data_IF_236163484030
#
_entry.id   IF_236163484030
#
_cell.length_a   1.000
_cell.length_b   1.000
_cell.length_c   1.000
_cell.angle_alpha   90.00
_cell.angle_beta   90.00
_cell.angle_gamma   90.00
#
_symmetry.space_group_name_H-M   'P 1'
#
loop_
_entity.id
_entity.type
_entity.pdbx_description
1 polymer ?
#
# COMPACT_ATOMS: atom_id res chain seq x y z
N UNK A 1 -24.72 35.70 -14.65
CA UNK A 1 -24.06 34.95 -15.23
C UNK A 1 -23.72 33.77 -13.92
N UNK A 2 -24.13 32.79 -14.29
CA UNK A 2 -24.55 31.49 -13.26
C UNK A 2 -23.29 30.41 -13.93
N UNK A 3 -22.59 30.40 -13.54
CA UNK A 3 -21.45 29.38 -14.18
C UNK A 3 -22.12 27.88 -13.21
N UNK A 4 -22.49 26.87 -13.96
CA UNK A 4 -22.84 25.87 -13.86
C UNK A 4 -21.55 24.83 -14.03
N UNK A 5 -20.49 25.17 -12.80
CA UNK A 5 -19.31 24.02 -13.03
C UNK A 5 -20.27 22.56 -13.13
N UNK A 6 -20.59 22.29 -14.13
CA UNK A 6 -20.47 20.84 -14.33
C UNK A 6 -19.84 19.78 -13.87
N UNK A 7 -20.39 19.16 -12.67
CA UNK A 7 -19.56 18.02 -12.02
C UNK A 7 -19.36 16.97 -13.00
N UNK A 8 -17.43 16.91 -12.92
CA UNK A 8 -16.74 15.70 -14.03
C UNK A 8 -17.38 14.44 -13.96
N UNK A 9 -17.91 13.50 -14.99
CA UNK A 9 -18.41 12.49 -14.58
C UNK A 9 -17.18 11.47 -13.61
N UNK A 10 -17.64 10.64 -12.64
CA UNK A 10 -16.73 10.68 -11.37
C UNK A 10 -16.30 8.93 -12.18
N UNK A 11 -16.65 9.10 -13.51
CA UNK A 11 -16.52 7.47 -14.01
C UNK A 11 -15.13 7.63 -14.81
N UNK A 12 -13.42 7.71 -14.00
CA UNK A 12 -12.59 7.33 -14.40
C UNK A 12 -12.41 6.29 -13.74
N UNK A 13 -12.73 5.00 -14.72
CA UNK A 13 -11.91 4.01 -14.63
C UNK A 13 -10.54 3.75 -13.98
N UNK A 14 -10.53 3.89 -12.31
CA UNK A 14 -8.99 4.24 -11.75
C UNK A 14 -8.59 2.72 -12.46
N UNK A 15 -7.70 2.60 -13.53
CA UNK A 15 -6.59 1.22 -13.84
C UNK A 15 -6.40 1.20 -12.54
N UNK A 16 -6.63 -0.34 -11.84
CA UNK A 16 -5.99 -1.14 -10.67
C UNK A 16 -4.27 -1.53 -11.49
N UNK A 17 -3.76 -0.78 -10.26
CA UNK A 17 -2.18 -2.27 -10.71
C UNK A 17 -2.13 -3.04 -9.84
N UNK A 18 -1.64 -4.02 -10.02
CA UNK A 18 -1.04 -5.18 -9.17
C UNK A 18 0.45 -4.99 -9.09
N UNK A 19 0.77 -4.80 -7.34
CA UNK A 19 2.06 -4.47 -7.07
C UNK A 19 2.21 -5.08 -6.02
N UNK A 20 3.75 -5.47 -5.62
CA UNK A 20 4.51 -6.21 -4.51
C UNK A 20 4.84 -4.95 -3.91
N UNK A 21 4.84 -5.04 -3.10
CA UNK A 21 5.46 -4.05 -1.92
C UNK A 21 6.00 -4.40 -0.71
N UNK A 22 7.48 -4.76 -0.82
CA UNK A 22 8.39 -5.18 0.56
C UNK A 22 8.35 -4.07 1.35
N UNK A 23 8.02 -3.77 2.81
CA UNK A 23 8.48 -2.74 3.73
C UNK A 23 9.53 -3.58 4.90
N UNK A 24 10.29 -2.25 5.27
CA UNK A 24 11.08 -3.24 6.60
C UNK A 24 10.72 -2.37 7.47
N UNK A 25 10.25 -3.03 9.34
CA UNK A 25 10.45 -2.44 10.01
C UNK A 25 11.17 -1.97 10.99
N UNK A 26 11.45 -1.27 11.11
CA UNK A 26 12.50 -0.26 12.40
C UNK A 26 12.41 -0.51 13.76
N UNK A 27 11.07 -0.86 14.13
CA UNK A 27 10.32 -1.16 15.69
C UNK A 27 9.54 0.45 16.17
N UNK A 28 9.44 1.43 15.32
CA UNK A 28 8.58 2.82 15.24
C UNK A 28 7.34 2.31 15.12
N UNK A 29 6.92 1.06 14.37
CA UNK A 29 5.59 0.74 13.83
C UNK A 29 5.11 -0.29 14.15
N UNK A 30 3.97 -1.01 14.85
CA UNK A 30 4.11 -2.26 14.91
C UNK A 30 3.49 -3.02 13.47
N UNK A 31 3.80 -3.87 13.12
CA UNK A 31 3.56 -4.93 12.19
C UNK A 31 2.00 -4.93 11.92
N UNK A 32 1.12 -5.41 12.85
CA UNK A 32 -0.35 -5.50 13.17
C UNK A 32 -1.30 -3.96 12.49
N UNK A 33 -0.38 -3.04 13.68
CA UNK A 33 -1.10 -1.70 13.50
C UNK A 33 -0.95 -1.17 11.46
N UNK A 34 0.47 -1.26 11.13
CA UNK A 34 0.64 -0.84 9.76
C UNK A 34 -0.38 -1.43 8.75
N UNK A 35 -0.61 -3.00 9.37
CA UNK A 35 -1.82 -3.86 8.33
C UNK A 35 -3.22 -3.08 8.44
N UNK A 36 -3.16 -2.90 9.58
CA UNK A 36 -4.83 -2.45 10.26
C UNK A 36 -4.77 -0.98 9.45
N UNK A 37 -3.81 -0.13 9.05
CA UNK A 37 -3.62 1.38 8.73
C UNK A 37 -4.54 0.93 7.28
N UNK A 38 -3.34 0.23 6.77
CA UNK A 38 -3.26 -0.23 4.81
C UNK A 38 -5.19 -0.59 4.34
N UNK A 39 -5.33 -1.22 5.51
CA UNK A 39 -7.03 -1.95 5.40
C UNK A 39 -7.91 -1.17 5.47
N UNK A 40 -7.81 -0.90 7.10
CA UNK A 40 -9.34 0.44 7.50
C UNK A 40 -9.06 2.04 7.16
N UNK A 41 -8.13 1.96 7.08
CA UNK A 41 -7.73 3.72 6.69
C UNK A 41 -8.24 3.99 5.25
N UNK A 42 -6.98 3.41 4.89
CA UNK A 42 -6.72 3.29 3.25
C UNK A 42 -7.70 2.93 2.36
N UNK A 43 -8.45 1.58 3.16
CA UNK A 43 -9.49 1.23 1.87
C UNK A 43 -8.63 0.06 1.09
N UNK A 44 -7.46 -0.27 1.40
CA UNK A 44 -6.74 -0.99 0.36
C UNK A 44 -6.58 -2.73 0.89
N UNK A 45 -7.31 -3.24 -0.06
CA UNK A 45 -7.18 -4.73 0.07
C UNK A 45 -5.57 -5.35 -0.24
N UNK A 46 -5.21 -5.88 0.78
CA UNK A 46 -3.52 -6.95 0.85
C UNK A 46 -3.77 -8.63 0.41
N UNK A 47 -2.92 -9.00 0.01
CA UNK A 47 -2.93 -10.50 0.64
C UNK A 47 -1.24 -10.35 1.11
N UNK A 48 -0.94 -10.88 2.45
CA UNK A 48 0.47 -10.97 2.93
C UNK A 48 1.09 -11.97 2.23
N UNK A 49 2.41 -11.92 1.28
CA UNK A 49 3.20 -13.09 0.57
C UNK A 49 3.87 -13.53 1.55
N UNK A 50 5.03 -12.94 2.06
CA UNK A 50 5.85 -12.77 2.99
C UNK A 50 6.05 -12.24 4.70
N UNK A 51 6.16 -12.75 5.40
CA UNK A 51 6.42 -11.85 6.35
C UNK A 51 7.86 -12.89 7.61
N UNK A 52 8.90 -12.20 7.70
CA UNK A 52 9.88 -12.22 8.45
C UNK A 52 10.27 -11.13 9.41
N UNK A 53 9.34 -11.14 10.21
CA UNK A 53 8.90 -10.30 11.26
C UNK A 53 9.79 -10.99 12.75
N UNK A 54 10.40 -10.18 13.59
CA UNK A 54 10.81 -10.69 14.98
C UNK A 54 10.32 -9.47 15.80
N UNK A 55 9.69 -9.71 16.80
CA UNK A 55 9.61 -9.15 18.27
C UNK A 55 10.54 -9.39 19.06
N UNK A 56 10.64 -7.81 19.40
CA UNK A 56 11.93 -7.79 20.50
C UNK A 56 11.41 -6.35 21.14
N UNK A 57 11.72 -6.76 22.28
CA UNK A 57 11.26 -5.66 23.51
C UNK A 57 9.92 -4.54 23.70
N UNK A 58 9.26 -5.28 22.89
CA UNK A 58 7.70 -5.01 22.67
C UNK A 58 7.25 -3.87 21.02
N UNK A 59 8.69 -4.17 20.45
CA UNK A 59 8.48 -3.63 19.02
C UNK A 59 8.92 -4.57 17.86
N UNK A 60 8.72 -4.32 16.49
CA UNK A 60 8.28 -5.04 15.39
C UNK A 60 9.29 -4.39 14.41
N UNK A 61 10.70 -5.93 14.34
CA UNK A 61 11.81 -5.38 13.40
C UNK A 61 11.52 -6.46 12.07
N UNK A 62 12.42 -6.24 10.80
CA UNK A 62 12.34 -7.50 9.97
C UNK A 62 11.45 -6.70 8.39
N UNK A 63 11.30 -7.50 7.71
CA UNK A 63 10.19 -7.62 6.78
C UNK A 63 9.83 -8.06 5.87
N UNK A 64 8.70 -7.60 5.73
CA UNK A 64 7.52 -8.48 4.97
C UNK A 64 6.64 -7.70 3.13
N UNK A 65 6.11 -8.39 2.50
CA UNK A 65 6.07 -8.33 1.55
C UNK A 65 4.24 -8.15 1.11
N UNK A 66 3.66 -7.51 0.78
CA UNK A 66 2.31 -7.50 0.52
C UNK A 66 2.50 -7.35 -1.12
N UNK A 67 1.50 -8.11 -1.39
CA UNK A 67 0.65 -7.87 -3.11
C UNK A 67 -0.44 -6.59 -2.72
N UNK A 68 -0.99 -5.99 -3.12
CA UNK A 68 -1.69 -5.21 -3.64
C UNK A 68 -2.15 -5.08 -5.25
N UNK A 69 -3.39 -4.61 -4.59
CA UNK A 69 -4.40 -3.84 -6.34
C UNK A 69 -5.14 -2.95 -6.33
N UNK A 70 -4.27 -2.16 -6.12
CA UNK A 70 -4.16 -0.35 -6.10
C UNK A 70 -4.20 0.39 -7.02
N UNK A 71 -5.18 1.49 -6.74
CA UNK A 71 -5.14 2.55 -8.24
C UNK A 71 -3.75 3.44 -7.87
N UNK A 72 -3.06 4.16 -8.77
CA UNK A 72 -1.74 5.00 -8.80
C UNK A 72 -2.13 6.23 -7.55
N UNK A 73 -3.16 6.80 -7.54
CA UNK A 73 -3.21 7.69 -6.40
C UNK A 73 -3.46 6.79 -4.89
N UNK A 74 -4.09 5.26 -4.58
CA UNK A 74 -3.98 4.77 -3.26
C UNK A 74 -2.46 4.56 -3.11
N UNK A 75 -1.46 4.16 -3.98
CA UNK A 75 -0.58 3.90 -3.62
C UNK A 75 0.31 4.91 -3.68
N UNK A 76 0.46 6.10 -4.16
CA UNK A 76 0.96 6.93 -3.99
C UNK A 76 0.73 7.60 -2.71
N UNK A 77 -0.31 7.61 -2.01
CA UNK A 77 -0.86 7.83 -0.74
C UNK A 77 -0.08 6.71 0.50
N UNK A 78 -0.28 5.55 0.09
CA UNK A 78 0.82 4.47 1.20
C UNK A 78 1.88 5.20 0.86
N UNK A 79 2.63 5.38 -0.26
CA UNK A 79 3.81 5.26 -0.52
C UNK A 79 4.37 6.93 0.55
N UNK A 80 3.21 7.76 0.49
CA UNK A 80 3.61 9.22 1.32
C UNK A 80 3.64 8.89 2.83
N UNK A 81 2.86 7.95 3.34
CA UNK A 81 2.65 7.08 4.72
C UNK A 81 4.01 7.06 5.07
N UNK A 82 4.57 5.87 4.53
CA UNK A 82 5.61 5.19 4.16
C UNK A 82 7.01 5.43 4.48
N UNK A 83 6.95 6.66 3.77
CA UNK A 83 7.77 7.39 4.29
C UNK A 83 8.09 8.38 5.28
N UNK A 84 6.53 9.22 5.38
CA UNK A 84 6.41 9.92 6.69
C UNK A 84 6.48 9.19 8.06
N UNK A 85 6.46 7.96 8.02
CA UNK A 85 6.53 7.14 9.29
C UNK A 85 8.38 6.36 9.02
N UNK A 86 8.85 6.67 8.11
CA UNK A 86 10.42 6.00 8.36
C UNK A 86 10.69 5.03 7.49
N UNK A 87 9.81 4.44 7.29
CA UNK A 87 9.93 3.08 6.76
C UNK A 87 10.21 2.70 5.55
N UNK A 88 11.44 2.12 4.85
CA UNK A 88 11.77 1.58 3.76
C UNK A 88 11.14 0.79 3.57
N UNK A 89 10.81 1.02 2.06
CA UNK A 89 9.69 0.27 1.29
C UNK A 89 10.13 0.26 -0.62
N UNK A 90 9.70 -1.26 -0.71
CA UNK A 90 10.39 -0.75 -2.43
C UNK A 90 9.09 -1.77 -3.09
N UNK A 91 9.16 -1.10 -4.21
CA UNK A 91 7.93 -1.54 -5.23
C UNK A 91 8.11 -2.40 -6.67
N UNK A 92 7.54 -3.05 -6.62
CA UNK A 92 7.92 -3.96 -8.28
C UNK A 92 6.50 -4.18 -8.68
N UNK A 93 6.20 -3.60 -10.30
CA UNK A 93 4.74 -4.32 -10.70
C UNK A 93 4.78 -5.07 -11.25
N UNK A 94 4.04 -6.08 -10.97
CA UNK A 94 3.62 -7.19 -10.98
C UNK A 94 2.79 -7.40 -12.71
N UNK A 95 3.65 -8.09 -13.61
CA UNK A 95 2.95 -8.30 -14.52
C UNK A 95 2.64 -9.28 -15.14
N UNK A 96 1.91 -9.99 -14.69
CA UNK A 96 1.75 -11.77 -14.50
C UNK A 96 1.27 -11.88 -16.09
N UNK A 97 2.67 -12.52 -16.98
CA UNK A 97 2.67 -12.77 -17.99
C UNK A 97 1.32 -14.34 -18.68
N UNK A 98 0.43 -14.25 -18.95
CA UNK A 98 -0.31 -15.69 -19.34
C UNK A 98 0.85 -15.79 -20.65
N UNK A 99 1.35 -16.84 -20.64
CA UNK A 99 1.44 -17.98 -21.49
C UNK A 99 0.41 -18.68 -21.93
N UNK A 100 0.00 -18.48 -23.11
CA UNK A 100 -1.15 -18.78 -24.36
C UNK A 100 -1.06 -20.46 -24.43
#
# INVERSE_FOLDING_TARGET
>A
MITNLQSLPNNVNLIKKELILEIELNGKMKFDHLLNIIYQQMGMCYKLLNADVEYINGNDFGSFQLYLNATSEDFQQLEFFLNKNKLLNTTVEYVCRKYS
#
